data_IF_275905199970
#
_entry.id   IF_275905199970
#
_cell.length_a   1.000
_cell.length_b   1.000
_cell.length_c   1.000
_cell.angle_alpha   90.00
_cell.angle_beta   90.00
_cell.angle_gamma   90.00
#
_symmetry.space_group_name_H-M   'P 1'
#
loop_
_entity.id
_entity.type
_entity.pdbx_description
1 polymer ?
#
# COMPACT_ATOMS: atom_id res chain seq x y z
N UNK A 1 -30.82 -3.93 -23.99
CA UNK A 1 -30.50 -3.50 -25.12
C UNK A 1 -29.59 -2.36 -24.88
N UNK A 2 -28.48 -1.90 -25.37
CA UNK A 2 -27.23 -2.30 -26.27
C UNK A 2 -26.44 -2.28 -25.88
N UNK A 3 -26.01 -3.22 -25.90
CA UNK A 3 -24.03 -3.13 -25.58
C UNK A 3 -23.25 -2.85 -26.83
N UNK A 4 -23.83 -1.79 -27.38
CA UNK A 4 -23.15 -0.98 -28.44
C UNK A 4 -22.55 0.39 -28.07
N UNK A 5 -21.07 0.33 -28.18
CA UNK A 5 -20.44 1.66 -27.62
C UNK A 5 -20.09 2.19 -26.47
N UNK A 6 -19.24 1.67 -26.12
CA UNK A 6 -18.94 2.33 -24.53
C UNK A 6 -19.63 3.39 -23.83
N UNK A 7 -20.84 3.81 -23.85
CA UNK A 7 -21.73 4.53 -23.17
C UNK A 7 -22.38 4.05 -22.59
N UNK A 8 -22.60 4.61 -21.03
CA UNK A 8 -22.51 4.45 -19.72
C UNK A 8 -23.65 6.09 -19.61
N UNK A 9 -24.90 5.34 -19.50
CA UNK A 9 -25.97 6.54 -19.19
C UNK A 9 -25.89 6.38 -17.41
N UNK A 10 -25.48 7.61 -17.30
CA UNK A 10 -26.43 8.08 -15.75
C UNK A 10 -27.77 8.55 -15.28
N UNK A 11 -28.73 7.96 -14.78
CA UNK A 11 -29.82 8.27 -14.57
C UNK A 11 -29.87 10.10 -13.67
N UNK A 12 -30.76 10.91 -13.91
CA UNK A 12 -31.22 11.60 -13.02
C UNK A 12 -30.72 11.79 -11.80
N UNK A 13 -30.13 12.47 -10.73
CA UNK A 13 -30.41 12.47 -9.65
C UNK A 13 -29.21 10.90 -8.68
N UNK A 14 -28.61 10.28 -9.75
CA UNK A 14 -28.00 9.49 -9.67
C UNK A 14 -26.22 9.43 -9.83
N UNK A 15 -25.53 9.13 -9.02
CA UNK A 15 -23.79 9.73 -9.37
C UNK A 15 -23.35 8.02 -9.94
N UNK A 16 -22.25 8.03 -10.94
CA UNK A 16 -21.52 6.86 -10.77
C UNK A 16 -20.35 7.21 -10.80
N UNK A 17 -19.34 5.74 -10.31
CA UNK A 17 -17.95 6.14 -9.62
C UNK A 17 -17.41 5.26 -10.47
N UNK A 18 -16.57 5.90 -11.67
CA UNK A 18 -15.17 5.21 -12.35
C UNK A 18 -13.89 5.03 -11.62
N UNK A 19 -13.96 3.22 -11.66
CA UNK A 19 -12.18 3.14 -11.60
C UNK A 19 -11.46 2.57 -13.01
N UNK A 20 -9.74 3.15 -12.78
CA UNK A 20 -9.30 2.51 -13.87
C UNK A 20 -8.51 1.38 -12.95
N UNK A 21 -8.16 0.13 -13.76
CA UNK A 21 -7.50 -0.76 -13.48
C UNK A 21 -7.90 -0.97 -11.28
N UNK A 22 -9.32 -0.63 -11.09
CA UNK A 22 -9.39 -0.81 -9.74
C UNK A 22 -8.57 0.36 -8.98
N UNK A 23 -8.69 1.48 -9.53
CA UNK A 23 -8.22 2.82 -8.70
C UNK A 23 -9.42 3.78 -9.32
N UNK A 24 -9.57 4.22 -7.91
CA UNK A 24 -10.75 5.87 -8.55
C UNK A 24 -9.91 6.65 -9.37
N UNK A 25 -11.04 6.65 -10.46
CA UNK A 25 -10.50 7.68 -11.73
C UNK A 25 -11.64 8.78 -11.61
N UNK A 26 -12.86 8.71 -11.74
CA UNK A 26 -13.81 10.26 -11.52
C UNK A 26 -15.09 9.54 -11.35
N UNK A 27 -15.32 10.77 -10.89
CA UNK A 27 -17.00 10.47 -10.51
C UNK A 27 -18.34 10.99 -12.07
N UNK A 28 -18.98 10.35 -12.25
CA UNK A 28 -19.84 10.69 -13.63
C UNK A 28 -21.12 10.74 -13.30
N UNK A 29 -21.39 12.80 -13.30
CA UNK A 29 -22.58 13.39 -13.31
C UNK A 29 -23.52 12.73 -14.15
N UNK A 30 -25.15 12.77 -13.71
CA UNK A 30 -26.27 12.45 -14.90
C UNK A 30 -25.76 12.87 -16.21
N UNK A 31 -25.86 12.01 -17.03
CA UNK A 31 -25.79 11.96 -18.64
C UNK A 31 -25.27 10.72 -19.68
N UNK A 32 -25.02 10.62 -20.39
CA UNK A 32 -24.44 9.79 -21.53
C UNK A 32 -22.98 10.22 -21.30
N UNK A 33 -21.83 9.06 -20.93
CA UNK A 33 -20.30 8.70 -20.87
C UNK A 33 -20.07 8.09 -21.65
N UNK A 34 -18.79 8.21 -22.72
CA UNK A 34 -17.91 7.19 -23.14
C UNK A 34 -16.46 6.52 -22.50
N UNK A 35 -16.97 5.77 -21.96
CA UNK A 35 -15.94 4.49 -20.95
C UNK A 35 -15.97 3.26 -21.76
N UNK A 36 -14.02 3.37 -22.56
CA UNK A 36 -13.94 2.27 -23.63
C UNK A 36 -13.57 1.44 -22.23
N UNK A 37 -13.75 -0.36 -22.43
CA UNK A 37 -13.42 -1.16 -21.61
C UNK A 37 -11.95 -1.25 -21.86
N UNK A 38 -12.11 -1.55 -22.77
CA UNK A 38 -11.04 -2.30 -23.56
C UNK A 38 -9.37 -1.60 -23.14
N UNK A 39 -9.57 0.04 -22.39
CA UNK A 39 -8.52 0.56 -21.77
C UNK A 39 -8.35 0.46 -20.04
N UNK A 40 -9.00 -0.93 -19.30
CA UNK A 40 -8.94 -0.98 -18.45
C UNK A 40 -9.49 0.18 -17.42
N UNK A 41 -11.10 0.40 -17.94
CA UNK A 41 -11.87 1.35 -17.16
C UNK A 41 -13.33 0.92 -17.19
N UNK A 42 -13.91 0.61 -16.04
CA UNK A 42 -14.65 0.19 -15.61
C UNK A 42 -15.71 0.50 -14.22
N UNK A 43 -16.92 0.49 -14.35
CA UNK A 43 -18.12 1.22 -13.56
C UNK A 43 -17.93 0.66 -11.91
N UNK A 44 -17.78 0.93 -10.78
CA UNK A 44 -17.55 0.45 -9.59
C UNK A 44 -18.61 0.33 -9.13
N UNK A 45 -19.63 1.51 -9.43
CA UNK A 45 -21.33 1.03 -8.71
C UNK A 45 -22.03 2.60 -9.07
N UNK A 46 -22.87 2.90 -8.41
CA UNK A 46 -23.77 4.00 -8.91
C UNK A 46 -24.25 4.15 -7.11
N UNK A 47 -24.89 6.24 -7.02
CA UNK A 47 -24.80 6.38 -5.89
C UNK A 47 -25.90 7.54 -5.88
N UNK A 48 -27.10 7.05 -5.46
CA UNK A 48 -28.31 7.69 -5.31
C UNK A 48 -27.98 9.01 -4.36
N UNK A 49 -28.31 10.36 -5.25
CA UNK A 49 -28.14 11.43 -4.57
C UNK A 49 -29.84 11.95 -3.98
N UNK A 50 -30.35 11.09 -3.97
CA UNK A 50 -31.94 11.22 -3.49
C UNK A 50 -32.22 11.11 -2.16
N UNK A 51 -33.27 12.04 -1.31
CA UNK A 51 -33.54 11.34 -0.20
C UNK A 51 -33.74 10.22 -0.09
N UNK A 52 -33.05 9.52 1.12
CA UNK A 52 -33.24 7.96 1.53
C UNK A 52 -33.42 8.23 3.11
N UNK A 53 -34.96 7.03 2.99
CA UNK A 53 -35.47 7.04 4.70
C UNK A 53 -34.82 5.21 4.99
N UNK A 54 -34.45 5.42 6.03
CA UNK A 54 -34.09 4.90 7.13
C UNK A 54 -35.34 4.73 8.62
N UNK A 55 -36.32 3.39 8.37
CA UNK A 55 -36.87 3.03 9.72
C UNK A 55 -36.55 2.17 10.46
N UNK A 56 -35.98 2.60 11.83
CA UNK A 56 -34.99 1.87 12.41
C UNK A 56 -36.08 1.88 13.88
N UNK A 57 -36.46 0.20 14.49
CA UNK A 57 -37.47 0.16 15.25
C UNK A 57 -36.67 -0.55 16.22
N UNK A 58 -36.74 0.00 17.67
CA UNK A 58 -36.18 -0.31 18.42
C UNK A 58 -36.92 -0.66 19.85
N UNK A 59 -36.33 -2.08 20.30
CA UNK A 59 -37.09 -2.06 21.71
C UNK A 59 -36.58 -1.78 23.19
N UNK A 60 -37.01 -0.73 23.53
CA UNK A 60 -36.44 -0.22 24.55
C UNK A 60 -37.04 -0.47 25.86
N UNK A 61 -37.02 0.15 27.06
CA UNK A 61 -37.69 -0.50 28.41
C UNK A 61 -37.46 1.12 29.34
N UNK A 62 -38.65 1.79 29.49
CA UNK A 62 -38.36 3.15 30.15
C UNK A 62 -38.49 2.94 31.94
N UNK A 63 -38.45 4.20 32.21
CA UNK A 63 -37.72 3.75 33.36
C UNK A 63 -39.25 3.63 34.36
N UNK A 64 -40.17 3.75 33.84
CA UNK A 64 -41.23 2.64 34.74
C UNK A 64 -41.49 1.40 34.37
N UNK A 65 -40.53 0.69 33.78
CA UNK A 65 -40.48 -0.66 33.87
C UNK A 65 -41.66 -0.88 32.69
N UNK A 66 -41.67 -0.43 31.54
CA UNK A 66 -42.73 -1.15 30.31
C UNK A 66 -41.81 -0.82 29.51
N UNK A 67 -42.13 -1.76 28.41
CA UNK A 67 -41.68 -2.60 27.18
C UNK A 67 -42.26 -1.48 25.92
N UNK A 68 -41.62 -0.98 25.53
CA UNK A 68 -42.20 0.11 24.16
C UNK A 68 -41.31 0.06 23.00
N UNK A 69 -42.15 -0.15 21.81
CA UNK A 69 -41.18 -0.24 20.44
C UNK A 69 -41.45 1.03 19.87
N UNK A 70 -40.05 1.62 19.83
CA UNK A 70 -39.63 2.83 18.95
C UNK A 70 -39.29 3.05 18.02
N UNK A 71 -40.20 3.82 16.53
CA UNK A 71 -39.81 3.53 15.66
C UNK A 71 -39.27 4.78 15.11
N UNK A 72 -37.75 5.16 14.79
CA UNK A 72 -37.05 6.23 14.86
C UNK A 72 -36.96 6.02 12.72
N UNK A 73 -37.83 7.23 12.32
CA UNK A 73 -37.14 7.01 10.72
C UNK A 73 -36.01 8.13 10.43
N UNK A 74 -34.89 8.06 9.77
CA UNK A 74 -34.05 8.67 9.59
C UNK A 74 -33.86 9.35 8.20
N UNK A 75 -33.87 9.85 7.94
CA UNK A 75 -33.45 10.55 6.00
C UNK A 75 -31.99 10.92 6.07
N UNK A 76 -31.76 10.62 5.37
CA UNK A 76 -30.17 10.80 4.65
C UNK A 76 -29.87 11.04 2.94
N UNK A 77 -28.82 12.34 2.78
CA UNK A 77 -28.79 11.89 1.62
C UNK A 77 -26.78 12.08 1.35
N UNK A 78 -26.36 11.65 0.43
CA UNK A 78 -25.25 11.62 0.09
C UNK A 78 -25.37 13.11 -0.54
N UNK A 79 -23.88 13.89 -0.52
CA UNK A 79 -23.57 15.08 -1.04
C UNK A 79 -22.97 15.03 -2.41
N UNK A 80 -22.86 15.31 -3.45
CA UNK A 80 -22.82 15.29 -4.74
C UNK A 80 -20.81 15.38 -4.80
N UNK A 81 -20.69 16.67 -3.88
CA UNK A 81 -18.99 16.77 -4.01
C UNK A 81 -18.46 15.89 -3.31
N UNK A 82 -18.97 14.88 -2.50
CA UNK A 82 -18.60 13.90 -1.66
C UNK A 82 -18.93 12.57 -1.60
N UNK A 83 -19.59 12.29 -3.06
CA UNK A 83 -19.72 10.91 -3.72
C UNK A 83 -18.67 10.23 -3.68
N UNK A 84 -17.21 10.30 -3.92
CA UNK A 84 -16.00 9.10 -4.44
C UNK A 84 -16.11 8.65 -2.54
N UNK A 85 -15.53 9.62 -1.98
CA UNK A 85 -15.49 9.38 -0.36
C UNK A 85 -16.83 8.65 0.48
N UNK A 86 -17.65 9.00 0.23
CA UNK A 86 -18.71 8.21 0.65
C UNK A 86 -19.27 6.82 0.21
N UNK A 87 -18.48 6.25 -1.27
CA UNK A 87 -18.72 4.75 -1.88
C UNK A 87 -17.05 3.80 -0.75
N UNK A 88 -16.26 4.84 -0.94
CA UNK A 88 -15.03 4.55 -0.86
C UNK A 88 -14.69 4.35 0.82
N UNK A 89 -15.37 5.01 1.64
CA UNK A 89 -15.15 5.35 3.07
C UNK A 89 -15.98 4.76 4.20
N UNK A 90 -16.99 4.25 3.42
CA UNK A 90 -18.17 3.86 4.51
C UNK A 90 -18.81 2.22 3.42
N UNK A 91 -18.73 0.92 4.27
CA UNK A 91 -19.04 -0.26 4.02
C UNK A 91 -20.42 -0.36 3.53
N UNK A 92 -20.93 0.01 4.68
CA UNK A 92 -22.49 -0.07 5.02
C UNK A 92 -22.95 1.23 6.11
N UNK A 93 -23.26 2.10 5.67
CA UNK A 93 -23.95 3.62 5.29
C UNK A 93 -25.40 3.36 6.80
N UNK A 94 -25.69 2.17 6.08
CA UNK A 94 -27.67 1.67 6.68
C UNK A 94 -27.55 1.30 8.31
N UNK A 95 -26.19 0.17 8.16
CA UNK A 95 -25.99 -0.45 9.58
C UNK A 95 -25.06 0.35 10.58
N UNK A 96 -24.44 1.20 9.65
CA UNK A 96 -23.98 2.70 10.61
C UNK A 96 -24.79 3.30 11.57
N UNK A 97 -25.62 3.79 10.64
CA UNK A 97 -27.03 5.04 11.47
C UNK A 97 -27.73 4.43 12.54
N UNK A 98 -28.22 2.86 11.49
CA UNK A 98 -29.20 1.71 13.03
C UNK A 98 -27.94 2.05 13.91
N UNK A 99 -27.38 1.30 13.92
CA UNK A 99 -26.57 1.20 15.39
C UNK A 99 -26.41 2.66 16.05
N UNK A 100 -26.06 3.78 15.78
CA UNK A 100 -25.96 4.68 16.28
C UNK A 100 -27.14 5.38 17.13
N UNK A 101 -28.11 5.53 15.99
CA UNK A 101 -29.69 5.47 16.26
C UNK A 101 -30.23 4.64 17.65
N UNK A 102 -29.86 3.14 17.75
CA UNK A 102 -29.85 2.34 18.75
C UNK A 102 -29.16 2.42 20.02
N UNK A 103 -28.18 2.96 19.92
CA UNK A 103 -27.20 3.65 21.26
C UNK A 103 -27.67 5.12 21.66
N UNK A 104 -28.41 6.07 21.21
CA UNK A 104 -28.53 7.39 21.11
C UNK A 104 -30.17 6.25 22.37
N UNK A 105 -30.82 6.21 21.63
CA UNK A 105 -32.60 5.54 21.97
C UNK A 105 -32.29 4.73 23.30
N UNK A 106 -31.35 4.09 23.18
CA UNK A 106 -31.02 2.72 24.53
C UNK A 106 -30.46 4.04 25.58
N UNK A 107 -30.20 4.58 25.61
CA UNK A 107 -29.27 5.80 26.54
C UNK A 107 -30.07 6.83 26.91
N UNK A 108 -30.99 7.48 26.32
CA UNK A 108 -31.64 8.48 26.52
C UNK A 108 -33.05 8.00 27.24
N UNK A 109 -33.79 6.79 26.67
CA UNK A 109 -35.46 6.39 26.73
C UNK A 109 -35.56 5.60 28.31
N UNK A 110 -34.27 4.66 28.53
CA UNK A 110 -34.46 4.13 29.77
C UNK A 110 -34.45 5.60 30.96
N UNK A 111 -34.36 6.68 31.38
CA UNK A 111 -34.19 7.53 32.00
C UNK A 111 -35.41 8.27 32.30
N UNK A 112 -36.36 8.22 31.42
CA UNK A 112 -37.48 8.73 30.95
C UNK A 112 -38.47 8.00 31.70
N UNK A 113 -39.80 8.41 31.51
CA UNK A 113 -41.05 7.74 31.98
C UNK A 113 -41.57 7.86 30.97
N UNK A 114 -42.49 6.92 30.56
CA UNK A 114 -43.14 6.34 29.70
C UNK A 114 -44.21 7.51 28.71
N UNK A 115 -44.52 8.58 29.33
CA UNK A 115 -45.57 10.22 29.46
C UNK A 115 -44.68 11.01 28.87
N UNK A 116 -43.45 11.30 29.31
CA UNK A 116 -42.21 11.65 29.26
C UNK A 116 -41.54 11.49 27.72
N UNK A 117 -41.85 10.42 27.63
CA UNK A 117 -41.35 9.58 26.47
C UNK A 117 -41.90 10.29 24.68
N UNK A 118 -43.13 10.62 25.37
CA UNK A 118 -43.83 10.50 24.42
C UNK A 118 -44.07 12.48 23.94
N UNK A 119 -44.75 13.01 25.47
CA UNK A 119 -44.08 14.44 24.93
C UNK A 119 -43.09 15.11 24.63
N UNK A 120 -41.71 14.62 24.88
CA UNK A 120 -40.20 15.19 24.32
C UNK A 120 -39.43 14.30 23.26
N UNK A 121 -40.53 13.59 22.65
CA UNK A 121 -40.19 12.64 21.02
C UNK A 121 -39.35 13.97 20.41
N UNK A 122 -39.88 15.56 20.08
CA UNK A 122 -38.68 16.24 19.76
C UNK A 122 -37.27 17.00 20.58
N UNK A 123 -37.25 16.90 21.25
CA UNK A 123 -35.98 16.66 22.22
C UNK A 123 -35.03 15.24 22.29
N UNK A 124 -35.68 14.20 22.05
CA UNK A 124 -34.84 12.67 21.63
C UNK A 124 -34.83 12.65 20.56
N UNK A 125 -35.18 13.66 18.99
CA UNK A 125 -35.02 13.79 18.02
C UNK A 125 -33.79 14.48 18.11
N UNK A 126 -33.43 15.61 18.20
CA UNK A 126 -32.51 16.22 18.57
C UNK A 126 -31.59 15.89 18.84
N UNK A 127 -31.25 14.95 19.92
CA UNK A 127 -30.53 14.57 20.51
C UNK A 127 -29.73 13.23 19.41
N UNK A 128 -30.58 12.11 19.12
CA UNK A 128 -30.53 11.58 18.19
C UNK A 128 -29.34 12.42 16.80
N UNK A 129 -30.16 13.38 16.50
CA UNK A 129 -29.47 14.28 15.28
C UNK A 129 -28.08 14.75 15.72
N UNK A 130 -27.65 15.34 16.57
CA UNK A 130 -26.84 16.00 16.96
C UNK A 130 -25.71 14.70 17.24
N UNK A 131 -25.77 13.67 17.67
CA UNK A 131 -24.77 12.77 17.99
C UNK A 131 -24.57 11.94 16.84
N UNK A 132 -25.58 11.78 15.50
CA UNK A 132 -25.11 11.33 14.64
C UNK A 132 -24.05 12.35 13.53
N UNK A 133 -24.48 13.86 13.97
CA UNK A 133 -22.93 14.67 12.82
C UNK A 133 -21.88 14.29 13.88
N UNK A 134 -22.06 15.07 15.17
CA UNK A 134 -20.49 14.73 16.09
C UNK A 134 -19.75 13.05 15.72
N UNK A 135 -21.00 12.11 15.70
CA UNK A 135 -19.62 10.74 15.17
C UNK A 135 -19.41 10.55 13.45
N UNK A 136 -20.47 11.31 12.88
CA UNK A 136 -19.90 11.47 11.34
C UNK A 136 -18.81 12.42 10.86
N UNK A 137 -18.65 13.20 11.58
CA UNK A 137 -17.21 14.48 11.91
C UNK A 137 -16.17 13.72 12.07
N UNK A 138 -16.49 12.82 12.90
CA UNK A 138 -15.31 12.43 13.76
C UNK A 138 -14.87 11.15 12.91
N UNK A 139 -15.72 10.30 12.41
CA UNK A 139 -15.42 9.02 11.11
C UNK A 139 -14.79 9.89 10.01
N UNK A 140 -14.80 10.90 9.65
CA UNK A 140 -14.66 11.69 8.90
C UNK A 140 -12.87 12.26 8.70
N UNK A 141 -13.12 12.81 9.92
CA UNK A 141 -11.79 13.56 10.72
C UNK A 141 -10.58 12.38 10.70
N UNK A 142 -10.84 11.22 11.11
CA UNK A 142 -10.23 9.46 11.37
C UNK A 142 -9.84 9.23 10.36
N UNK A 143 -10.98 8.90 9.29
CA UNK A 143 -10.80 8.44 7.61
C UNK A 143 -9.63 9.57 7.03
N UNK A 144 -9.76 10.82 7.31
CA UNK A 144 -8.78 11.42 6.44
C UNK A 144 -7.31 11.64 7.16
N UNK A 145 -6.87 11.28 8.33
CA UNK A 145 -5.71 11.10 8.84
C UNK A 145 -5.33 10.15 8.62
N UNK A 146 -6.44 8.73 8.60
CA UNK A 146 -5.17 7.42 8.57
C UNK A 146 -5.03 7.84 6.55
N UNK A 147 -6.12 8.04 5.87
CA UNK A 147 -5.51 8.15 4.54
C UNK A 147 -3.71 9.06 4.08
N UNK A 148 -3.91 9.90 4.96
CA UNK A 148 -2.51 10.91 5.00
C UNK A 148 -1.73 10.00 5.64
N UNK A 149 -1.75 8.95 7.14
CA UNK A 149 -0.46 8.34 7.54
C UNK A 149 -0.25 7.02 6.40
N UNK A 150 -1.01 6.72 5.98
CA UNK A 150 -0.98 5.58 4.80
C UNK A 150 -0.15 6.03 3.55
N UNK A 151 -0.24 7.16 3.56
CA UNK A 151 0.60 7.85 2.44
C UNK A 151 2.21 7.94 2.95
N UNK A 152 1.74 9.00 4.10
CA UNK A 152 3.43 8.96 4.31
C UNK A 152 4.03 7.53 4.94
N UNK A 153 3.21 6.53 5.57
CA UNK A 153 3.79 5.24 5.69
C UNK A 153 4.74 4.70 3.85
N UNK A 154 4.03 4.87 3.64
CA UNK A 154 4.47 4.12 2.10
C UNK A 154 5.60 5.14 1.43
N UNK A 155 5.77 6.19 1.36
CA UNK A 155 6.74 7.51 0.94
C UNK A 155 8.14 7.10 2.06
N UNK A 156 7.80 7.28 3.56
CA UNK A 156 9.14 6.91 4.75
C UNK A 156 10.03 5.42 4.25
N UNK A 157 8.43 4.69 3.79
CA UNK A 157 9.10 3.21 3.30
C UNK A 157 9.71 3.03 1.97
N UNK A 158 9.70 3.55 0.72
CA UNK A 158 10.26 4.13 -0.18
C UNK A 158 11.70 4.98 0.04
N UNK A 159 11.90 5.83 0.62
CA UNK A 159 12.89 6.59 0.85
C UNK A 159 13.55 5.68 1.88
N UNK A 160 13.52 5.01 2.73
CA UNK A 160 14.13 3.72 3.48
C UNK A 160 14.51 2.83 2.94
N UNK A 161 14.20 2.21 2.09
CA UNK A 161 14.57 1.80 0.68
C UNK A 161 15.53 2.02 -0.10
N UNK A 162 15.36 3.19 -0.37
CA UNK A 162 16.49 3.55 -1.39
C UNK A 162 17.67 4.14 -0.18
N UNK A 163 17.64 4.76 0.77
CA UNK A 163 18.81 4.98 1.60
C UNK A 163 19.73 3.72 1.99
N UNK A 164 18.49 2.79 2.26
CA UNK A 164 19.65 1.65 2.78
C UNK A 164 20.35 0.51 1.26
N UNK A 165 20.01 1.02 0.30
CA UNK A 165 20.66 0.70 -1.15
C UNK A 165 22.16 1.67 -1.37
N UNK A 166 21.83 2.83 -0.75
CA UNK A 166 22.36 3.55 -1.02
C UNK A 166 23.96 3.38 -0.15
N UNK A 167 23.36 3.21 1.34
CA UNK A 167 24.51 3.24 2.08
C UNK A 167 24.88 1.29 1.78
N UNK A 168 24.40 0.56 1.31
CA UNK A 168 24.85 -0.71 0.75
C UNK A 168 25.70 -0.26 -0.01
N UNK A 169 25.70 0.27 -1.06
CA UNK A 169 26.43 0.57 -1.86
C UNK A 169 27.90 1.58 -1.84
N UNK A 170 27.69 2.37 -0.76
CA UNK A 170 28.81 3.13 -0.19
C UNK A 170 29.46 1.62 0.61
N UNK A 171 29.15 0.99 1.37
CA UNK A 171 29.48 -0.19 2.05
C UNK A 171 30.56 -0.89 1.66
N UNK A 172 30.15 -1.14 0.07
CA UNK A 172 30.59 -2.12 -0.82
C UNK A 172 32.28 -1.48 -1.21
N UNK A 173 31.81 -0.34 -1.68
CA UNK A 173 32.99 0.88 -2.24
C UNK A 173 34.11 1.13 -1.15
N UNK A 174 33.82 1.06 -0.05
CA UNK A 174 34.81 1.76 1.39
C UNK A 174 35.31 0.16 1.27
N UNK A 175 34.47 -1.25 1.50
CA UNK A 175 34.66 -2.14 1.46
C UNK A 175 35.99 -2.39 0.70
N UNK A 176 35.82 -2.14 -0.78
CA UNK A 176 36.94 -2.78 -1.68
C UNK A 176 37.74 -1.62 -1.66
N UNK A 177 37.93 -0.26 -1.26
CA UNK A 177 38.63 0.55 -1.03
C UNK A 177 39.57 -0.29 0.11
N UNK A 178 39.38 -0.71 1.57
CA UNK A 178 40.16 -1.15 2.16
C UNK A 178 40.51 -2.64 2.00
N UNK A 179 40.15 -3.45 1.23
CA UNK A 179 40.68 -4.54 1.19
C UNK A 179 41.87 -4.14 -0.73
N UNK A 180 42.09 -3.46 -1.25
CA UNK A 180 43.15 -2.85 -1.84
C UNK A 180 43.97 -2.24 -0.93
N UNK A 181 43.55 -1.38 -0.03
CA UNK A 181 44.57 -0.79 0.50
C UNK A 181 45.55 -1.87 1.52
N UNK A 182 44.54 -2.85 1.79
CA UNK A 182 45.32 -3.96 2.74
C UNK A 182 46.30 -4.83 1.95
N UNK A 183 45.61 -5.28 0.90
CA UNK A 183 46.57 -6.08 0.00
C UNK A 183 47.95 -5.35 -0.68
N UNK A 184 47.70 -4.10 -0.84
CA UNK A 184 49.08 -3.14 -1.17
C UNK A 184 50.43 -3.72 -0.19
N UNK A 185 49.74 -3.08 1.20
CA UNK A 185 50.18 -2.96 2.37
C UNK A 185 51.11 -4.47 2.52
N UNK A 186 50.03 -5.54 2.29
CA UNK A 186 50.97 -7.11 2.54
C UNK A 186 52.22 -7.55 1.31
N UNK A 187 51.04 -7.04 -0.26
CA UNK A 187 52.67 -6.68 -1.00
C UNK A 187 53.58 -6.52 -0.63
N UNK A 188 53.80 -4.95 -0.44
CA UNK A 188 54.97 -4.11 0.21
C UNK A 188 55.64 -4.80 1.65
N UNK A 189 54.93 -5.55 2.36
CA UNK A 189 55.40 -6.20 3.45
C UNK A 189 56.64 -7.71 3.01
N UNK A 190 55.48 -8.57 2.01
CA UNK A 190 56.57 -9.77 1.48
C UNK A 190 57.51 -8.99 0.57
N UNK A 191 57.69 -8.41 -0.63
CA UNK A 191 58.23 -7.75 -0.93
C UNK A 191 59.58 -7.50 0.01
N UNK A 192 59.28 -7.05 0.91
CA UNK A 192 60.73 -6.98 1.80
C UNK A 192 61.23 -7.76 2.90
N UNK A 193 60.86 -8.96 2.99
CA UNK A 193 61.35 -10.37 3.95
C UNK A 193 61.43 -11.54 3.15
N UNK A 194 61.20 -11.43 1.75
CA UNK A 194 61.44 -12.43 0.80
C UNK A 194 62.60 -12.44 -0.62
N UNK A 195 63.81 -12.02 -0.20
CA UNK A 195 64.32 -11.82 -1.60
C UNK A 195 64.48 -12.20 -3.06
N UNK A 196 64.21 -11.46 -4.04
CA UNK A 196 63.72 -12.62 -5.38
C UNK A 196 62.32 -12.29 -6.23
N UNK A 197 61.60 -12.36 -4.88
CA UNK A 197 59.98 -12.04 -5.64
C UNK A 197 59.47 -10.94 -6.49
N UNK A 198 59.04 -11.22 -6.98
CA UNK A 198 58.30 -9.37 -8.06
C UNK A 198 56.60 -9.51 -7.69
N UNK A 199 56.41 -8.27 -7.49
CA UNK A 199 55.03 -7.91 -7.07
C UNK A 199 53.92 -8.79 -7.65
N UNK A 200 54.48 -8.89 -8.97
CA UNK A 200 53.76 -9.88 -9.89
C UNK A 200 53.30 -11.46 -9.61
N UNK A 201 54.21 -11.34 -9.17
CA UNK A 201 54.38 -13.18 -8.41
C UNK A 201 53.59 -12.86 -7.44
N UNK A 202 53.41 -12.06 -6.74
CA UNK A 202 52.52 -12.17 -5.01
C UNK A 202 50.88 -11.85 -5.40
N UNK A 203 51.09 -11.43 -6.81
CA UNK A 203 49.77 -11.22 -6.73
C UNK A 203 49.11 -12.14 -7.64
N UNK A 204 49.75 -12.70 -8.58
CA UNK A 204 49.46 -14.30 -9.06
C UNK A 204 49.05 -15.16 -8.19
N UNK A 205 49.88 -14.92 -7.28
CA UNK A 205 49.88 -16.29 -5.87
C UNK A 205 48.07 -15.93 -4.98
N UNK A 206 47.96 -14.59 -4.84
CA UNK A 206 46.64 -13.95 -4.35
C UNK A 206 45.52 -14.23 -5.13
N UNK A 207 45.76 -14.14 -6.73
CA UNK A 207 44.47 -14.65 -7.63
C UNK A 207 44.07 -16.03 -7.51
N UNK A 208 45.25 -17.25 -7.30
CA UNK A 208 45.17 -18.48 -7.34
C UNK A 208 44.31 -18.83 -6.00
N UNK A 209 44.35 -18.00 -4.79
CA UNK A 209 44.02 -18.57 -3.43
C UNK A 209 42.52 -17.66 -3.61
N UNK A 210 42.19 -16.68 -4.16
CA UNK A 210 40.53 -16.59 -4.07
C UNK A 210 39.85 -16.94 -5.24
N UNK A 211 40.43 -17.30 -6.18
CA UNK A 211 40.10 -18.38 -6.87
C UNK A 211 39.30 -19.89 -6.50
N UNK A 212 40.29 -20.37 -5.56
CA UNK A 212 39.75 -21.71 -4.71
C UNK A 212 38.99 -21.56 -3.37
N UNK A 213 39.04 -19.90 -3.06
CA UNK A 213 38.13 -19.72 -1.98
C UNK A 213 36.60 -19.47 -2.94
N UNK A 214 36.51 -18.61 -3.97
CA UNK A 214 35.51 -18.00 -4.75
C UNK A 214 34.64 -19.55 -5.28
N UNK A 215 35.21 -20.88 -5.60
CA UNK A 215 35.08 -22.15 -5.39
C UNK A 215 34.79 -23.15 -4.04
N UNK A 216 34.85 -22.68 -3.54
CA UNK A 216 34.83 -23.06 -2.11
C UNK A 216 33.42 -23.09 -1.40
N UNK A 217 32.93 -21.32 -1.76
CA UNK A 217 31.82 -20.56 -1.15
C UNK A 217 31.07 -20.95 -2.31
N UNK A 218 31.10 -20.79 -3.68
CA UNK A 218 30.23 -21.72 -4.44
C UNK A 218 29.64 -23.70 -4.47
N UNK A 219 30.67 -24.03 -4.08
CA UNK A 219 30.69 -25.25 -3.10
C UNK A 219 29.87 -25.17 -1.71
N UNK A 220 29.79 -24.48 -1.16
CA UNK A 220 29.27 -24.58 0.07
C UNK A 220 27.61 -23.58 -0.26
N UNK A 221 27.59 -22.92 -0.23
CA UNK A 221 26.33 -21.78 -1.24
C UNK A 221 25.21 -22.15 -2.21
N UNK A 222 25.63 -22.96 -3.33
CA UNK A 222 25.18 -23.12 -4.51
C UNK A 222 24.15 -24.37 -4.33
N UNK A 223 22.81 -24.17 -4.46
CA UNK A 223 22.00 -25.40 -5.28
C UNK A 223 22.60 -25.70 -6.74
N UNK A 224 23.35 -25.39 -7.16
CA UNK A 224 24.39 -25.62 -8.60
C UNK A 224 25.26 -27.20 -8.21
N UNK A 225 24.67 -28.33 -8.97
CA UNK A 225 24.99 -29.72 -8.82
C UNK A 225 26.09 -29.89 -9.70
N UNK A 226 26.57 -29.14 -10.24
CA UNK A 226 27.21 -29.73 -11.46
C UNK A 226 28.09 -27.98 -11.82
N UNK A 227 29.72 -28.04 -11.45
CA UNK A 227 30.86 -26.88 -12.01
C UNK A 227 31.84 -27.52 -12.47
N UNK A 228 31.63 -27.27 -13.96
CA UNK A 228 32.67 -27.07 -14.92
C UNK A 228 34.29 -26.55 -14.79
N UNK A 229 35.30 -27.27 -14.17
CA UNK A 229 36.37 -25.88 -14.00
C UNK A 229 37.35 -26.95 -15.27
N UNK A 230 37.83 -25.86 -16.38
CA UNK A 230 38.91 -26.00 -17.14
C UNK A 230 40.36 -26.49 -16.80
N UNK A 231 40.60 -27.52 -16.57
CA UNK A 231 42.12 -28.28 -16.20
C UNK A 231 42.73 -28.69 -17.37
N UNK A 232 43.81 -27.27 -17.35
CA UNK A 232 44.91 -27.66 -18.49
C UNK A 232 45.71 -26.32 -18.28
N UNK A 233 47.40 -26.93 -18.34
CA UNK A 233 48.28 -25.97 -17.84
C UNK A 233 48.36 -25.02 -18.54
N UNK A 234 47.27 -24.28 -19.75
CA UNK A 234 47.27 -23.02 -20.20
C UNK A 234 45.50 -22.78 -19.45
N UNK A 235 45.00 -23.18 -19.14
CA UNK A 235 43.29 -22.78 -18.76
C UNK A 235 43.42 -21.36 -17.87
N UNK A 236 44.17 -21.20 -16.76
CA UNK A 236 44.73 -19.95 -16.33
C UNK A 236 44.91 -18.75 -16.87
N UNK A 237 45.80 -18.95 -18.34
CA UNK A 237 46.00 -17.93 -19.04
C UNK A 237 45.04 -17.66 -20.20
N UNK A 238 43.79 -18.45 -20.04
CA UNK A 238 42.95 -18.37 -21.10
C UNK A 238 41.91 -17.97 -20.95
N UNK A 239 41.14 -18.03 -19.46
CA UNK A 239 40.40 -17.66 -18.45
C UNK A 239 41.01 -16.09 -18.29
N UNK A 240 42.24 -15.26 -18.09
CA UNK A 240 41.89 -14.35 -17.72
C UNK A 240 42.20 -13.50 -19.09
N UNK A 241 42.13 -14.09 -19.90
CA UNK A 241 42.14 -13.41 -21.43
C UNK A 241 40.67 -13.45 -21.68
N UNK A 242 39.82 -14.17 -21.35
CA UNK A 242 38.14 -14.42 -21.48
C UNK A 242 37.91 -13.04 -20.83
N UNK A 243 38.13 -12.90 -19.46
CA UNK A 243 37.31 -11.97 -18.70
C UNK A 243 37.90 -11.05 -19.24
N UNK A 244 39.07 -10.82 -19.63
CA UNK A 244 39.83 -9.04 -19.94
C UNK A 244 38.84 -8.74 -21.50
N UNK A 245 38.49 -9.71 -22.37
CA UNK A 245 37.75 -9.46 -23.54
C UNK A 245 36.56 -9.24 -23.34
N UNK A 246 35.95 -10.01 -22.43
CA UNK A 246 34.60 -10.05 -21.85
C UNK A 246 34.81 -8.37 -21.45
N UNK A 247 35.37 -8.09 -20.56
CA UNK A 247 35.28 -6.73 -20.02
C UNK A 247 35.45 -5.59 -21.12
N UNK A 248 36.23 -5.66 -22.00
CA UNK A 248 36.22 -5.03 -23.35
C UNK A 248 35.27 -5.04 -24.23
N UNK A 249 34.66 -5.94 -24.73
CA UNK A 249 32.88 -6.18 -25.45
C UNK A 249 32.04 -5.47 -24.66
N UNK A 250 32.06 -6.07 -23.02
CA UNK A 250 30.71 -4.82 -22.22
C UNK A 250 31.33 -3.20 -22.57
N UNK A 251 32.35 -3.21 -22.35
CA UNK A 251 32.74 -1.46 -22.83
C UNK A 251 32.19 -0.82 -23.93
N UNK A 252 32.66 -1.97 -25.02
CA UNK A 252 32.26 -1.12 -27.02
C UNK A 252 30.81 -1.39 -26.78
N UNK A 253 29.75 -1.97 -26.23
CA UNK A 253 28.70 -2.08 -26.61
C UNK A 253 27.77 -0.99 -25.63
N UNK A 254 28.25 -0.09 -25.21
CA UNK A 254 27.73 1.30 -24.52
C UNK A 254 27.53 2.46 -25.67
#
# INVERSE_FOLDING_TARGET
MGNLFCCITVDQSTVSIKERFGKFDEVLDPGCHCMPWILGSQLAGHLSLRLQQLDVRCETKTKDNVFVNVVASVQYRALADKASDAFYKLSNTRTQIQAYVFDVIRASVPKLNLDDVFEQKNEIAKAVEEELEKVTARLRVAANEKAEAEKIVQIKKAEGEAEAKYLSGVGIARQRQAIVDGLRDSVLGFSVNVPGTTAKDVLDMVLITQYFDTMKEIGATSKSSAVFIPHGPGAVNDVATQIRDGLLQATSNR
#
